data_IF_356581381750
#
_entry.id   IF_356581381750
#
_cell.length_a   1.000
_cell.length_b   1.000
_cell.length_c   1.000
_cell.angle_alpha   90.00
_cell.angle_beta   90.00
_cell.angle_gamma   90.00
#
_symmetry.space_group_name_H-M   'P 1'
#
loop_
_entity.id
_entity.type
_entity.pdbx_description
1 polymer ?
#
# COMPACT_ATOMS: atom_id res chain seq x y z
N UNK A 1 -18.89 3.81 -26.54
CA UNK A 1 -17.90 4.78 -25.61
C UNK A 1 -17.70 3.69 -24.76
N UNK A 2 -16.53 3.46 -23.99
CA UNK A 2 -16.42 2.74 -22.74
C UNK A 2 -17.20 3.78 -21.54
N UNK A 3 -17.99 3.21 -20.68
CA UNK A 3 -18.21 3.99 -19.68
C UNK A 3 -17.42 3.69 -18.73
N UNK A 4 -16.93 2.68 -18.16
CA UNK A 4 -16.01 1.94 -17.17
C UNK A 4 -14.62 2.47 -17.33
N UNK A 5 -14.43 2.70 -15.92
CA UNK A 5 -12.94 3.65 -16.11
C UNK A 5 -11.77 2.50 -15.30
N UNK A 6 -10.80 2.19 -16.34
CA UNK A 6 -9.52 1.42 -15.40
C UNK A 6 -8.95 2.14 -14.17
N UNK A 7 -8.47 1.69 -13.23
CA UNK A 7 -7.45 2.04 -12.43
C UNK A 7 -6.77 1.13 -11.92
N UNK A 8 -5.09 1.47 -11.90
CA UNK A 8 -4.25 0.59 -12.01
C UNK A 8 -3.12 1.19 -10.81
N UNK A 9 -3.38 0.45 -9.91
CA UNK A 9 -2.06 0.26 -8.76
C UNK A 9 -0.81 -0.33 -9.25
N UNK A 10 0.00 0.95 -9.17
CA UNK A 10 1.80 0.83 -9.45
C UNK A 10 2.70 0.57 -8.30
N UNK A 11 3.03 -0.66 -8.16
CA UNK A 11 4.27 -0.98 -7.63
C UNK A 11 5.65 -1.21 -7.92
N UNK A 12 6.60 -1.93 -7.70
CA UNK A 12 7.90 -2.01 -8.29
C UNK A 12 7.94 -2.67 -10.09
N UNK A 13 7.38 -3.45 -10.36
CA UNK A 13 6.36 -4.35 -11.26
C UNK A 13 5.94 -3.24 -12.93
N UNK A 14 5.72 -2.16 -12.48
CA UNK A 14 4.76 -1.17 -13.08
C UNK A 14 5.58 0.01 -13.13
N UNK A 15 7.13 0.41 -12.70
CA UNK A 15 7.60 1.62 -12.53
C UNK A 15 8.14 2.29 -13.76
N UNK A 16 8.57 1.55 -14.46
CA UNK A 16 9.50 1.91 -16.24
C UNK A 16 8.10 3.02 -17.13
N UNK A 17 8.89 3.76 -17.37
CA UNK A 17 8.26 4.37 -18.68
C UNK A 17 7.55 3.38 -19.59
N UNK A 18 8.60 2.03 -19.87
CA UNK A 18 8.29 0.86 -21.15
C UNK A 18 6.69 0.41 -20.55
N UNK A 19 6.74 -0.07 -19.16
CA UNK A 19 5.55 -0.55 -18.73
C UNK A 19 4.13 0.55 -18.62
N UNK A 20 4.30 1.44 -18.25
CA UNK A 20 3.24 2.54 -18.20
C UNK A 20 2.78 3.18 -19.13
N UNK A 21 3.54 2.67 -20.47
CA UNK A 21 2.95 3.09 -21.87
C UNK A 21 2.10 1.58 -22.59
N UNK A 22 2.28 0.43 -21.90
CA UNK A 22 1.85 -0.59 -22.21
C UNK A 22 0.48 -0.61 -21.84
N UNK A 23 0.39 -0.34 -20.16
CA UNK A 23 -0.63 0.24 -19.39
C UNK A 23 -1.50 1.02 -20.00
N UNK A 24 -1.50 2.05 -20.28
CA UNK A 24 -2.27 3.12 -20.73
C UNK A 24 -2.39 2.63 -22.60
N UNK A 25 -1.89 1.63 -23.19
CA UNK A 25 -2.13 1.37 -24.25
C UNK A 25 -3.08 0.57 -24.03
N UNK A 26 -3.43 -0.14 -23.33
CA UNK A 26 -4.24 -1.05 -22.91
C UNK A 26 -5.48 -0.60 -21.61
N UNK A 27 -5.15 0.92 -21.71
CA UNK A 27 -6.39 1.06 -21.09
C UNK A 27 -6.74 1.85 -20.43
N UNK A 28 -5.76 2.06 -19.32
CA UNK A 28 -5.38 2.46 -17.78
C UNK A 28 -5.99 4.36 -18.04
N UNK A 29 -6.99 4.33 -17.11
CA UNK A 29 -7.54 5.72 -17.14
C UNK A 29 -6.81 6.44 -15.77
N UNK A 30 -6.96 5.90 -14.77
CA UNK A 30 -6.76 6.08 -13.79
C UNK A 30 -5.57 5.21 -12.81
N UNK A 31 -4.45 5.89 -12.28
CA UNK A 31 -2.90 5.44 -11.48
C UNK A 31 -3.47 5.58 -10.06
N UNK A 32 -2.86 4.75 -9.33
CA UNK A 32 -3.26 4.54 -7.80
C UNK A 32 -2.10 4.31 -6.93
N UNK A 33 -1.38 5.35 -6.80
CA UNK A 33 -0.22 5.41 -5.57
C UNK A 33 -0.52 5.05 -4.31
N UNK A 34 -0.37 3.65 -3.91
CA UNK A 34 -0.28 3.49 -2.60
C UNK A 34 0.83 4.28 -1.79
N UNK A 35 0.30 5.09 -0.61
CA UNK A 35 1.85 5.60 0.28
C UNK A 35 1.81 4.77 1.46
N UNK A 36 1.25 3.65 1.53
CA UNK A 36 1.62 2.69 2.69
C UNK A 36 3.12 2.10 2.34
N UNK A 37 3.65 2.24 1.58
CA UNK A 37 4.51 1.60 1.13
C UNK A 37 6.23 2.05 0.27
N UNK A 38 5.91 2.95 -0.28
CA UNK A 38 6.59 3.97 -1.15
C UNK A 38 7.25 5.29 -0.33
N UNK A 39 8.18 5.43 -0.69
CA UNK A 39 8.76 6.86 -0.43
C UNK A 39 8.40 8.14 -1.08
N UNK A 40 8.15 8.95 -0.57
CA UNK A 40 7.88 10.43 -1.49
C UNK A 40 8.65 10.42 -2.80
N UNK A 41 10.07 10.14 -2.64
CA UNK A 41 11.13 10.43 -3.57
C UNK A 41 10.21 9.57 -5.01
N UNK A 42 10.27 7.81 -4.36
CA UNK A 42 9.37 7.11 -5.70
C UNK A 42 7.99 7.79 -5.78
N UNK A 43 7.63 8.25 -4.99
CA UNK A 43 5.72 8.57 -5.42
C UNK A 43 6.17 9.94 -6.49
N UNK A 44 6.82 10.78 -6.40
CA UNK A 44 7.65 11.71 -7.18
C UNK A 44 8.00 11.58 -8.60
N UNK A 45 8.69 10.99 -8.50
CA UNK A 45 9.09 9.82 -9.70
C UNK A 45 8.11 9.20 -10.60
N UNK A 46 7.40 8.64 -10.06
CA UNK A 46 6.01 7.95 -10.45
C UNK A 46 5.15 8.98 -10.82
N UNK A 47 4.82 10.26 -10.20
CA UNK A 47 3.98 11.25 -10.61
C UNK A 47 4.74 11.63 -12.01
N UNK A 48 6.33 12.56 -11.88
CA UNK A 48 6.09 12.33 -12.91
C UNK A 48 6.32 11.81 -14.56
N UNK A 49 6.63 10.28 -14.46
CA UNK A 49 6.41 9.42 -15.34
C UNK A 49 4.69 9.62 -15.97
N UNK A 50 3.71 9.49 -15.61
CA UNK A 50 2.57 9.60 -16.11
C UNK A 50 2.41 11.35 -16.23
N UNK A 51 2.79 12.25 -15.59
CA UNK A 51 3.05 13.87 -16.45
C UNK A 51 3.61 13.57 -18.11
N UNK A 52 4.24 13.29 -17.86
CA UNK A 52 5.55 12.76 -19.29
C UNK A 52 4.27 12.03 -20.01
N UNK A 53 3.74 10.90 -20.02
CA UNK A 53 3.05 10.04 -20.61
C UNK A 53 1.80 10.65 -21.10
N UNK A 54 1.20 11.76 -20.27
CA UNK A 54 0.18 12.71 -20.82
C UNK A 54 0.66 13.58 -21.81
N UNK A 55 1.75 14.39 -21.95
CA UNK A 55 2.36 15.20 -22.46
C UNK A 55 2.60 14.71 -23.63
N UNK A 56 3.28 13.63 -23.92
CA UNK A 56 4.12 12.96 -24.95
C UNK A 56 3.01 12.12 -25.91
N UNK A 57 1.61 12.20 -25.28
CA UNK A 57 0.78 10.81 -26.03
C UNK A 57 -0.65 11.48 -25.72
N UNK A 58 -0.79 12.67 -25.81
CA UNK A 58 -1.87 13.96 -25.58
C UNK A 58 -3.04 12.64 -24.65
N UNK A 59 -2.60 12.28 -23.35
CA UNK A 59 -3.88 11.38 -23.08
C UNK A 59 -3.59 12.21 -21.33
N UNK A 60 -4.94 12.14 -20.03
CA UNK A 60 -5.41 12.42 -19.19
C UNK A 60 -5.43 11.02 -18.23
N UNK A 61 -4.19 10.66 -18.30
CA UNK A 61 -4.39 9.56 -17.31
C UNK A 61 -4.17 10.63 -15.43
N UNK A 62 -5.84 10.51 -14.99
CA UNK A 62 -5.79 10.79 -13.64
C UNK A 62 -4.86 10.04 -12.35
N UNK A 63 -4.43 10.84 -11.26
CA UNK A 63 -3.62 10.19 -10.54
C UNK A 63 -4.29 10.42 -8.95
N UNK A 64 -4.61 9.04 -8.39
CA UNK A 64 -5.39 8.55 -7.19
C UNK A 64 -3.96 8.62 -6.14
N UNK A 65 -4.28 9.39 -5.25
CA UNK A 65 -3.49 8.97 -3.74
C UNK A 65 -4.24 8.31 -2.80
N UNK A 66 -3.81 6.94 -2.57
CA UNK A 66 -4.18 6.11 -1.42
C UNK A 66 -3.82 6.44 0.15
N UNK A 67 -4.59 6.73 1.43
CA UNK A 67 -3.92 6.80 2.45
C UNK A 67 -4.03 5.65 3.04
N UNK A 68 -2.95 5.40 3.62
CA UNK A 68 -3.07 3.67 4.82
C UNK A 68 -4.55 3.82 5.28
N UNK A 69 -4.76 4.90 5.76
CA UNK A 69 -5.82 4.88 7.14
C UNK A 69 -5.30 4.67 8.36
N UNK A 70 -6.19 4.64 9.06
CA UNK A 70 -5.98 3.88 10.86
C UNK A 70 -5.84 2.44 10.97
N UNK A 71 -4.51 1.96 11.06
CA UNK A 71 -4.51 0.59 10.89
C UNK A 71 -4.03 0.05 12.09
N UNK A 72 -4.14 -1.22 12.40
CA UNK A 72 -3.73 -1.80 13.74
C UNK A 72 -3.06 -3.07 13.35
N UNK A 73 -2.15 -3.72 13.31
CA UNK A 73 -1.81 -4.69 12.93
C UNK A 73 -0.37 -5.06 14.04
N UNK A 74 -0.48 -6.61 14.23
CA UNK A 74 0.26 -6.97 15.02
C UNK A 74 2.06 -7.07 14.97
N UNK A 75 2.85 -6.22 15.76
CA UNK A 75 3.96 -6.27 16.17
C UNK A 75 5.40 -7.46 15.27
N UNK A 76 5.90 -7.41 15.47
CA UNK A 76 7.58 -8.03 15.03
C UNK A 76 6.96 -9.47 16.41
N UNK A 77 7.09 -10.75 15.64
CA UNK A 77 7.17 -12.09 16.39
C UNK A 77 8.49 -12.74 16.34
N UNK A 78 9.30 -13.07 17.00
CA UNK A 78 10.73 -13.92 17.46
C UNK A 78 10.85 -15.43 16.20
N UNK A 79 9.13 -15.54 16.21
CA UNK A 79 8.79 -17.00 15.29
C UNK A 79 7.54 -16.95 15.18
N UNK A 80 7.35 -17.19 14.07
CA UNK A 80 5.90 -17.52 13.87
C UNK A 80 4.99 -18.81 14.50
N UNK A 81 3.84 -17.98 15.18
CA UNK A 81 3.28 -18.42 16.49
C UNK A 81 1.64 -19.02 16.19
N UNK A 82 2.59 -20.68 16.26
CA UNK A 82 0.82 -21.14 15.95
C UNK A 82 -0.47 -21.08 17.16
N UNK A 83 -1.67 -20.70 16.63
CA UNK A 83 -2.83 -20.43 17.90
C UNK A 83 -3.47 -21.73 17.85
N UNK A 84 -3.23 -22.57 18.63
CA UNK A 84 -4.53 -23.62 18.96
C UNK A 84 -5.47 -23.23 19.65
N UNK A 85 -6.96 -24.26 19.36
CA UNK A 85 -8.03 -23.77 20.05
C UNK A 85 -8.25 -23.58 22.09
N UNK A 86 -8.62 -22.67 22.22
CA UNK A 86 -8.79 -22.10 23.66
C UNK A 86 -7.36 -21.97 24.21
N UNK A 87 -5.96 -21.57 23.56
CA UNK A 87 -4.86 -21.31 24.11
C UNK A 87 -5.50 -19.61 24.51
N UNK A 88 -4.85 -19.21 25.18
CA UNK A 88 -4.86 -17.60 25.59
C UNK A 88 -3.67 -17.22 25.30
N UNK A 89 -3.84 -15.93 24.62
CA UNK A 89 -2.68 -15.19 24.30
C UNK A 89 -3.16 -13.90 25.13
N UNK A 90 -1.97 -12.53 25.55
CA UNK A 90 -2.07 -11.63 25.66
C UNK A 90 -1.49 -10.47 24.39
N UNK A 91 -2.39 -9.17 24.33
CA UNK A 91 -2.12 -8.26 22.90
C UNK A 91 -1.37 -7.47 23.93
N UNK A 92 -0.29 -7.29 23.40
CA UNK A 92 -0.05 -5.74 24.57
C UNK A 92 0.56 -4.62 23.45
N UNK A 93 0.84 -3.29 23.89
CA UNK A 93 1.29 -1.74 23.47
C UNK A 93 2.76 -2.34 24.01
N UNK A 94 3.71 -2.92 24.81
CA UNK A 94 4.80 -2.80 24.94
C UNK A 94 5.76 -3.32 23.38
N UNK A 95 6.64 -2.45 23.42
CA UNK A 95 8.06 -3.07 22.47
C UNK A 95 8.73 -4.10 22.68
N UNK A 96 8.24 -5.09 22.52
CA UNK A 96 8.65 -6.42 23.01
C UNK A 96 8.64 -7.38 21.38
N UNK A 97 9.57 -8.05 21.08
CA UNK A 97 9.08 -9.70 20.00
C UNK A 97 8.54 -10.18 20.84
N UNK A 98 7.24 -10.70 20.03
CA UNK A 98 6.45 -11.34 20.36
C UNK A 98 6.53 -12.48 20.17
N UNK A 99 6.09 -13.82 21.09
CA UNK A 99 5.95 -15.10 21.34
C UNK A 99 4.83 -15.15 21.28
N UNK A 100 4.28 -16.56 21.67
CA UNK A 100 3.56 -17.36 22.01
C UNK A 100 2.51 -17.22 23.03
N UNK A 101 3.02 -16.31 24.37
CA UNK A 101 2.02 -15.87 25.01
C UNK A 101 1.45 -14.74 24.93
N UNK A 102 3.05 -13.23 24.28
CA UNK A 102 2.76 -12.27 24.54
C UNK A 102 2.87 -11.85 22.93
N UNK A 103 1.94 -10.65 22.04
CA UNK A 103 1.94 -10.53 20.88
C UNK A 103 2.07 -8.59 20.93
N UNK A 104 3.31 -8.10 20.94
CA UNK A 104 3.14 -6.47 20.83
C UNK A 104 1.96 -5.97 19.24
N UNK A 105 1.44 -4.69 19.80
CA UNK A 105 0.31 -4.87 18.56
C UNK A 105 0.80 -3.09 18.11
N UNK A 106 0.61 -2.41 17.17
CA UNK A 106 1.29 -0.88 16.64
C UNK A 106 0.46 0.46 17.14
N UNK A 107 -0.74 0.03 17.78
CA UNK A 107 -1.68 0.58 18.28
C UNK A 107 -1.11 1.74 19.67
N UNK A 108 -1.09 2.95 19.51
CA UNK A 108 -0.90 3.81 20.53
C UNK A 108 -2.25 4.48 21.64
N UNK A 109 -3.27 4.05 20.77
CA UNK A 109 -4.12 4.95 21.64
C UNK A 109 -4.72 4.39 22.72
N UNK A 110 -5.18 5.04 23.52
CA UNK A 110 -5.77 4.12 24.92
C UNK A 110 -6.49 3.01 24.65
N UNK A 111 -6.38 2.09 25.55
CA UNK A 111 -7.12 0.83 25.22
C UNK A 111 -8.27 0.75 26.78
N UNK A 112 -8.50 1.90 27.63
CA UNK A 112 -9.46 1.62 27.96
C UNK A 112 -10.64 3.15 27.63
N UNK A 113 -11.95 2.66 27.59
CA UNK A 113 -13.01 3.73 27.09
C UNK A 113 -13.03 4.35 28.13
#
# INVERSE_FOLDING_TARGET
MVKTKIICTLGPASSSETVLRKMMRAGMDVVRLNFSHATPQELLHRIGLIRLLNTKYCRRIRILGDLQGHRIRVGELAAPVELKKRRIIWLTQQKIEGTDKKIPFDYQGSLRS
#
